data_IF_582479698909
#
_entry.id   IF_582479698909
#
_cell.length_a   1.000
_cell.length_b   1.000
_cell.length_c   1.000
_cell.angle_alpha   90.00
_cell.angle_beta   90.00
_cell.angle_gamma   90.00
#
_symmetry.space_group_name_H-M   'P 1'
#
loop_
_entity.id
_entity.type
_entity.pdbx_description
1 polymer ?
#
# COMPACT_ATOMS: atom_id res chain seq x y z
N UNK A 1 6.83 -19.05 -21.29
CA UNK A 1 6.85 -18.31 -20.98
C UNK A 1 6.63 -16.96 -21.09
N UNK A 2 5.41 -16.40 -21.25
CA UNK A 2 4.39 -15.42 -21.22
C UNK A 2 5.87 -14.07 -20.91
N UNK A 3 6.08 -13.03 -21.70
CA UNK A 3 7.07 -11.94 -21.01
C UNK A 3 5.91 -11.12 -20.24
N UNK A 4 6.63 -10.95 -18.76
CA UNK A 4 5.82 -10.44 -17.69
C UNK A 4 5.54 -8.93 -18.41
N UNK A 5 4.56 -8.27 -17.81
CA UNK A 5 3.64 -6.96 -18.17
C UNK A 5 5.39 -6.04 -17.84
N UNK A 6 5.59 -5.52 -19.27
CA UNK A 6 6.45 -4.22 -19.26
C UNK A 6 6.57 -2.86 -18.88
N UNK A 7 7.01 -1.99 -17.92
CA UNK A 7 7.11 -0.88 -17.54
C UNK A 7 7.02 0.01 -19.30
N UNK A 8 6.19 1.03 -18.42
CA UNK A 8 6.10 2.43 -19.92
C UNK A 8 7.50 2.74 -19.97
N UNK A 9 7.54 3.50 -20.89
CA UNK A 9 9.10 4.37 -21.34
C UNK A 9 8.41 5.99 -20.46
N UNK A 10 7.03 5.91 -20.06
CA UNK A 10 7.18 6.93 -19.20
C UNK A 10 7.93 6.69 -17.74
N UNK A 11 7.40 8.18 -16.91
CA UNK A 11 7.94 8.75 -15.96
C UNK A 11 9.69 7.74 -15.49
N UNK A 12 10.35 8.21 -16.45
CA UNK A 12 11.84 7.64 -16.41
C UNK A 12 12.89 8.41 -15.57
N UNK A 13 12.10 9.57 -14.74
CA UNK A 13 13.15 10.68 -14.08
C UNK A 13 13.34 9.82 -12.56
N UNK A 14 14.67 10.33 -12.12
CA UNK A 14 15.09 10.00 -10.60
C UNK A 14 14.50 10.10 -9.72
N UNK A 15 14.81 9.71 -8.42
CA UNK A 15 14.28 9.85 -7.02
C UNK A 15 14.20 11.37 -6.66
N UNK A 16 13.55 11.93 -6.36
CA UNK A 16 13.90 13.67 -6.25
C UNK A 16 13.34 14.38 -7.58
N UNK A 17 12.76 13.66 -8.01
CA UNK A 17 12.33 14.34 -9.58
C UNK A 17 11.03 14.36 -9.94
N UNK A 18 10.41 15.52 -11.10
CA UNK A 18 9.36 15.69 -11.32
C UNK A 18 9.23 14.60 -12.86
N UNK A 19 8.01 14.42 -13.25
CA UNK A 19 8.27 14.04 -14.86
C UNK A 19 6.10 14.48 -15.22
N UNK A 20 5.98 14.85 -16.38
CA UNK A 20 4.61 14.94 -16.89
C UNK A 20 4.15 13.18 -17.75
N UNK A 21 3.39 12.65 -16.92
CA UNK A 21 3.20 11.61 -17.09
C UNK A 21 2.04 10.97 -18.40
N UNK A 22 1.45 11.95 -18.15
CA UNK A 22 -0.11 12.52 -19.40
C UNK A 22 -0.18 13.70 -19.13
N UNK A 23 -0.74 14.79 -20.24
CA UNK A 23 -1.16 16.11 -19.85
C UNK A 23 -2.13 16.06 -18.97
N UNK A 24 -1.46 17.12 -17.83
CA UNK A 24 -1.84 17.35 -16.64
C UNK A 24 -1.41 16.82 -15.44
N UNK A 25 -1.38 15.80 -15.89
CA UNK A 25 -0.73 14.87 -14.43
C UNK A 25 0.47 14.51 -14.94
N UNK A 26 1.28 15.09 -13.04
CA UNK A 26 2.63 14.71 -13.19
C UNK A 26 2.57 13.89 -12.14
N UNK A 27 4.12 13.06 -12.05
CA UNK A 27 4.51 12.43 -10.85
C UNK A 27 5.92 12.88 -10.50
N UNK A 28 5.88 12.88 -9.12
CA UNK A 28 6.57 12.45 -8.40
C UNK A 28 7.04 11.57 -8.03
N UNK A 29 8.34 10.86 -7.83
CA UNK A 29 9.03 9.79 -6.93
C UNK A 29 9.60 10.50 -5.76
N UNK A 30 9.17 10.72 -4.88
CA UNK A 30 9.80 10.87 -3.06
C UNK A 30 10.49 10.06 -2.56
N UNK A 31 11.62 10.54 -2.19
CA UNK A 31 12.85 9.01 -1.42
C UNK A 31 11.88 9.09 -0.15
N UNK A 32 12.36 7.49 0.12
CA UNK A 32 11.54 7.22 1.19
C UNK A 32 12.72 7.00 2.19
N UNK A 33 12.64 7.06 3.63
CA UNK A 33 14.12 6.91 4.63
C UNK A 33 14.30 5.16 4.86
N UNK A 34 13.60 4.11 3.79
CA UNK A 34 13.82 2.64 4.06
C UNK A 34 13.94 2.07 2.98
N UNK A 35 14.08 0.62 2.86
CA UNK A 35 14.83 -0.03 1.73
C UNK A 35 13.87 0.13 0.23
N UNK A 36 12.56 0.11 0.40
CA UNK A 36 12.11 0.57 -1.12
C UNK A 36 12.54 1.98 -2.01
N UNK A 37 13.10 2.77 -1.14
CA UNK A 37 13.87 3.64 -2.14
C UNK A 37 12.68 5.49 -2.44
N UNK A 38 11.54 4.94 -2.90
CA UNK A 38 10.96 6.05 -2.79
C UNK A 38 9.33 5.35 -2.88
N UNK A 39 8.47 6.26 -3.17
CA UNK A 39 7.41 6.54 -3.45
C UNK A 39 6.78 7.35 -4.47
N UNK A 40 5.61 7.46 -5.13
CA UNK A 40 5.46 7.96 -6.34
C UNK A 40 4.09 8.97 -6.23
N UNK A 41 4.25 9.88 -5.90
CA UNK A 41 2.77 10.90 -5.53
C UNK A 41 2.76 11.44 -6.84
N UNK A 42 1.26 11.51 -7.19
CA UNK A 42 0.81 12.44 -8.24
C UNK A 42 0.22 13.73 -8.11
N UNK A 43 0.42 14.66 -9.03
CA UNK A 43 -0.05 15.74 -9.50
C UNK A 43 -1.38 16.37 -10.55
N UNK A 44 -2.40 16.33 -10.21
CA UNK A 44 -3.02 16.50 -11.58
C UNK A 44 -3.88 17.96 -11.43
N UNK A 45 -3.60 18.85 -12.91
CA UNK A 45 -3.57 20.09 -13.04
C UNK A 45 -5.56 19.84 -13.47
N UNK A 46 -6.19 20.95 -12.50
CA UNK A 46 -7.54 21.35 -12.81
C UNK A 46 -7.40 22.95 -12.79
N UNK A 47 -8.84 23.05 -13.36
CA UNK A 47 -9.01 24.93 -13.17
C UNK A 47 -8.66 25.48 -12.66
N UNK A 48 -9.05 25.35 -11.30
CA UNK A 48 -9.96 25.23 -9.75
C UNK A 48 -8.11 25.47 -9.12
N UNK A 49 -7.19 24.34 -9.51
CA UNK A 49 -6.16 24.48 -8.66
C UNK A 49 -5.83 23.23 -9.13
N UNK A 50 -4.19 22.42 -8.04
CA UNK A 50 -4.04 20.99 -8.42
C UNK A 50 -5.18 20.12 -7.35
N UNK A 51 -4.92 18.63 -7.74
CA UNK A 51 -5.48 17.47 -7.03
C UNK A 51 -4.09 16.78 -6.52
N UNK A 52 -3.61 16.15 -5.30
CA UNK A 52 -2.81 15.85 -5.18
C UNK A 52 -3.26 14.08 -4.76
N UNK A 53 -2.36 13.47 -5.16
CA UNK A 53 -2.85 11.64 -4.47
C UNK A 53 -1.50 11.12 -4.14
N UNK A 54 -1.79 10.82 -2.77
CA UNK A 54 -0.74 10.59 -1.67
C UNK A 54 -0.18 11.88 -1.27
N UNK A 55 0.69 11.67 -0.07
CA UNK A 55 1.79 12.55 0.28
C UNK A 55 3.18 12.57 0.47
N UNK A 56 3.87 11.29 0.38
CA UNK A 56 4.91 10.75 1.00
C UNK A 56 5.14 10.82 2.33
N UNK A 57 6.45 10.17 2.85
CA UNK A 57 6.85 10.49 4.31
C UNK A 57 7.04 11.46 4.33
N UNK A 58 7.04 11.93 5.42
CA UNK A 58 7.44 13.30 6.06
C UNK A 58 8.79 13.31 6.88
N UNK A 59 10.08 14.03 5.98
CA UNK A 59 11.40 13.84 6.55
C UNK A 59 11.92 14.81 5.03
N UNK A 60 12.66 15.60 5.71
CA UNK A 60 13.61 17.03 4.84
C UNK A 60 13.83 16.78 3.36
N UNK A 61 14.35 15.28 3.33
CA UNK A 61 14.15 15.21 1.61
C UNK A 61 13.36 15.00 1.11
N UNK A 62 12.19 14.58 1.69
CA UNK A 62 11.06 14.30 0.82
C UNK A 62 10.51 15.57 0.90
N UNK A 63 10.28 16.77 1.62
CA UNK A 63 9.37 18.03 1.52
C UNK A 63 10.69 18.49 0.36
N UNK A 64 11.55 18.56 0.33
CA UNK A 64 12.49 19.56 -0.76
C UNK A 64 11.96 18.82 -2.20
N UNK A 65 11.91 17.47 -2.48
CA UNK A 65 11.81 17.19 -3.34
C UNK A 65 10.00 17.35 -3.96
N UNK A 66 9.16 17.36 -2.86
CA UNK A 66 8.27 17.62 -2.81
C UNK A 66 8.12 19.24 -3.32
N UNK A 67 9.01 20.59 -2.62
CA UNK A 67 9.29 21.83 -3.41
C UNK A 67 9.28 21.72 -4.64
N UNK A 68 10.78 21.45 -5.06
CA UNK A 68 10.95 20.91 -6.12
C UNK A 68 10.33 20.59 -7.36
N UNK A 69 9.38 19.48 -7.16
CA UNK A 69 8.70 18.90 -7.97
C UNK A 69 7.59 19.54 -8.52
N UNK A 70 6.75 19.70 -7.47
CA UNK A 70 5.31 20.82 -7.72
C UNK A 70 5.62 21.84 -8.29
N UNK A 71 6.61 22.88 -8.39
CA UNK A 71 7.66 23.84 -9.08
C UNK A 71 7.93 23.83 -10.54
N UNK A 72 8.52 22.61 -10.45
CA UNK A 72 8.83 21.62 -12.19
C UNK A 72 7.44 21.69 -12.59
N UNK A 73 6.33 20.98 -12.25
CA UNK A 73 4.95 20.74 -12.61
C UNK A 73 4.21 22.46 -12.75
N UNK A 74 4.78 23.53 -12.06
CA UNK A 74 4.04 24.75 -12.36
C UNK A 74 2.75 24.93 -10.96
N UNK A 75 3.38 24.51 -10.10
CA UNK A 75 2.21 24.06 -9.23
C UNK A 75 2.63 24.81 -7.57
N UNK A 76 2.12 26.15 -7.22
CA UNK A 76 2.57 26.45 -5.95
C UNK A 76 2.05 25.89 -4.76
N UNK A 77 2.31 24.95 -3.96
CA UNK A 77 2.06 24.02 -3.27
C UNK A 77 1.41 25.08 -1.94
N UNK A 78 1.64 26.68 -1.89
CA UNK A 78 0.90 26.96 -1.08
C UNK A 78 -0.90 27.64 -1.47
N UNK A 79 -0.87 27.89 -2.77
CA UNK A 79 -1.73 28.69 -3.38
C UNK A 79 -2.73 27.96 -4.30
N UNK A 80 -2.19 26.69 -4.77
CA UNK A 80 -2.70 26.33 -6.19
C UNK A 80 -3.33 24.62 -5.92
N UNK A 81 -2.96 24.22 -4.35
CA UNK A 81 -3.54 22.92 -4.28
C UNK A 81 -5.28 23.21 -3.72
N UNK A 82 -5.78 22.54 -4.56
CA UNK A 82 -7.34 22.53 -4.30
C UNK A 82 -7.64 21.56 -3.22
N UNK A 83 -7.04 20.48 -3.18
CA UNK A 83 -6.69 18.63 -2.31
C UNK A 83 -5.86 18.25 -2.81
N UNK A 84 -5.84 17.26 -1.15
CA UNK A 84 -5.13 16.27 -1.28
C UNK A 84 -5.82 15.25 -1.07
N UNK A 85 -5.58 13.89 -1.88
CA UNK A 85 -6.30 12.35 -1.56
C UNK A 85 -5.19 11.77 -0.98
N UNK A 86 -5.64 10.55 0.31
CA UNK A 86 -4.17 10.09 0.51
C UNK A 86 -5.38 8.47 0.46
N UNK A 87 -4.54 7.79 -0.18
CA UNK A 87 -4.73 6.38 -0.77
C UNK A 87 -4.88 5.38 0.12
N UNK A 88 -4.05 5.77 1.50
CA UNK A 88 -4.73 4.63 2.84
C UNK A 88 -3.34 4.97 3.76
N UNK A 89 -2.85 4.29 4.89
CA UNK A 89 -2.53 4.61 5.81
C UNK A 89 -1.20 4.42 6.24
N UNK A 90 -0.15 3.89 5.15
CA UNK A 90 0.75 3.50 5.40
C UNK A 90 1.78 4.91 5.74
N UNK A 91 3.16 4.75 6.24
CA UNK A 91 3.38 5.87 6.42
C UNK A 91 4.34 6.92 5.03
N UNK A 92 4.51 6.50 4.22
CA UNK A 92 4.85 7.02 2.75
C UNK A 92 3.83 7.33 2.18
N UNK A 93 2.71 7.17 2.43
CA UNK A 93 1.18 7.88 1.77
C UNK A 93 0.50 8.72 2.96
N UNK A 94 0.40 8.30 3.71
CA UNK A 94 -0.18 9.46 4.79
C UNK A 94 0.84 10.39 5.65
N UNK A 95 2.26 10.28 5.16
CA UNK A 95 3.23 10.60 6.04
C UNK A 95 3.10 12.09 5.93
N UNK A 96 3.46 12.80 4.83
CA UNK A 96 3.37 14.08 4.86
C UNK A 96 2.29 14.69 4.87
N UNK A 97 1.25 14.08 4.57
CA UNK A 97 -0.07 14.84 4.28
C UNK A 97 -0.40 16.09 5.55
N UNK A 98 -0.18 15.72 6.70
CA UNK A 98 -0.03 17.15 7.69
C UNK A 98 0.70 18.33 7.17
N UNK A 99 1.69 18.11 7.27
CA UNK A 99 2.61 19.07 6.10
C UNK A 99 2.08 19.41 5.19
N UNK A 100 1.54 18.69 4.24
CA UNK A 100 0.81 19.52 2.95
C UNK A 100 -0.46 20.57 3.75
N UNK A 101 -1.53 19.67 4.44
CA UNK A 101 -2.29 20.67 4.92
C UNK A 101 -2.02 21.86 5.41
N UNK A 102 -0.64 22.00 6.33
CA UNK A 102 -0.30 22.88 6.64
C UNK A 102 0.33 24.33 5.79
N UNK A 103 1.16 23.67 4.80
CA UNK A 103 1.51 24.56 3.81
C UNK A 103 0.43 25.22 2.74
N UNK A 104 -0.46 24.23 2.25
CA UNK A 104 -1.40 24.53 1.54
C UNK A 104 -3.25 25.35 2.05
N UNK A 105 -3.16 24.57 3.27
CA UNK A 105 -4.30 25.13 3.87
C UNK A 105 -5.66 24.13 3.04
N UNK A 106 -5.38 23.08 1.80
CA UNK A 106 -5.62 22.42 1.56
C UNK A 106 -6.76 20.97 2.18
N UNK A 107 -8.30 21.20 2.00
CA UNK A 107 -8.62 19.56 2.64
C UNK A 107 -8.07 18.61 2.30
N UNK A 108 -7.79 17.54 3.00
CA UNK A 108 -7.11 15.87 2.99
C UNK A 108 -8.45 15.04 3.10
N UNK A 109 -8.19 14.35 2.29
CA UNK A 109 -9.45 13.21 2.00
C UNK A 109 -8.66 11.63 2.45
N UNK A 110 -9.91 10.91 2.93
CA UNK A 110 -9.31 8.96 3.15
C UNK A 110 -10.68 8.72 3.24
N UNK A 111 -10.54 7.31 2.32
CA UNK A 111 -12.20 6.89 2.43
C UNK A 111 -12.50 6.50 4.43
N UNK A 112 -13.41 6.56 4.66
CA UNK A 112 -14.43 7.02 5.93
C UNK A 112 -13.84 6.77 6.92
N UNK A 113 -13.69 4.17 6.72
CA UNK A 113 -13.61 3.91 7.25
C UNK A 113 -11.67 3.76 7.89
N UNK A 114 -10.61 4.75 6.95
CA UNK A 114 -9.35 4.73 7.50
C UNK A 114 -9.50 5.58 8.27
N UNK A 115 -10.04 6.56 8.25
CA UNK A 115 -9.63 7.62 9.29
C UNK A 115 -10.00 7.15 10.79
N UNK A 116 -10.63 6.44 11.64
CA UNK A 116 -10.40 6.13 13.00
C UNK A 116 -9.81 5.21 12.77
N UNK A 117 -9.57 4.46 11.59
CA UNK A 117 -8.05 3.41 12.10
C UNK A 117 -6.85 3.71 11.59
N UNK A 118 -6.76 4.72 11.28
CA UNK A 118 -5.54 5.60 11.16
C UNK A 118 -4.78 6.63 12.50
N UNK A 119 -5.93 7.06 13.00
CA UNK A 119 -6.01 7.51 14.08
C UNK A 119 -5.20 6.76 15.30
N UNK A 120 -6.40 5.25 15.51
CA UNK A 120 -5.79 4.59 16.45
C UNK A 120 -4.25 4.30 16.40
N UNK A 121 -4.07 3.97 14.96
CA UNK A 121 -2.76 3.44 14.95
C UNK A 121 -1.49 4.43 14.91
N UNK A 122 -2.01 5.27 14.39
CA UNK A 122 -0.86 6.33 14.54
C UNK A 122 -0.62 7.32 16.08
N UNK A 123 -1.51 7.65 16.31
CA UNK A 123 -1.91 8.17 18.06
C UNK A 123 -1.41 7.57 19.15
N UNK A 124 -1.95 6.13 18.38
CA UNK A 124 -1.51 5.31 19.91
C UNK A 124 -0.03 4.93 20.17
N UNK A 125 0.04 5.06 21.40
CA UNK A 125 2.09 4.71 21.60
C UNK A 125 2.07 2.83 21.80
N UNK A 126 1.01 2.06 22.00
CA UNK A 126 0.91 1.14 22.93
C UNK A 126 1.37 0.34 21.31
N UNK A 127 2.11 -0.72 21.66
CA UNK A 127 3.00 -1.57 21.05
C UNK A 127 2.52 -3.11 21.05
N UNK A 128 2.02 -3.09 22.24
CA UNK A 128 1.45 -4.67 22.86
C UNK A 128 0.98 -5.49 21.86
N UNK A 129 -0.21 -4.93 21.19
CA UNK A 129 -0.82 -5.83 20.34
C UNK A 129 -0.20 -6.50 19.29
N UNK A 130 0.92 -5.52 18.66
CA UNK A 130 1.48 -5.67 17.53
C UNK A 130 2.60 -6.86 17.91
N UNK A 131 3.20 -6.78 19.17
CA UNK A 131 4.48 -7.22 19.58
C UNK A 131 3.68 -8.86 20.01
N UNK A 132 1.93 -8.70 20.93
CA UNK A 132 1.66 -10.19 21.14
C UNK A 132 1.23 -10.90 19.66
N UNK A 133 0.67 -10.30 18.71
CA UNK A 133 0.73 -10.70 17.39
C UNK A 133 1.76 -11.14 16.86
N UNK A 134 3.31 -11.52 16.95
CA UNK A 134 3.92 -11.59 16.65
C UNK A 134 4.75 -12.87 17.17
N UNK A 135 4.80 -12.51 18.96
CA UNK A 135 4.99 -13.83 19.47
C UNK A 135 3.75 -14.59 19.46
N UNK A 136 2.67 -14.53 19.55
CA UNK A 136 1.78 -15.68 19.37
C UNK A 136 1.86 -16.87 18.22
N UNK A 137 2.35 -16.21 17.15
CA UNK A 137 2.52 -16.88 15.85
C UNK A 137 4.02 -17.19 15.71
N UNK A 138 4.91 -17.36 16.67
CA UNK A 138 5.97 -18.26 17.14
C UNK A 138 7.50 -17.04 16.62
N UNK A 139 7.04 -16.03 16.55
CA UNK A 139 8.31 -14.78 16.70
C UNK A 139 8.68 -14.62 17.85
N UNK A 140 10.70 -15.01 17.89
CA UNK A 140 11.01 -14.75 19.43
C UNK A 140 10.56 -12.70 19.83
N UNK A 141 10.64 -13.06 21.50
CA UNK A 141 9.76 -11.55 21.91
C UNK A 141 10.80 -10.23 21.81
N UNK A 142 12.05 -10.80 21.84
CA UNK A 142 13.02 -9.78 21.65
C UNK A 142 13.36 -8.68 20.16
N UNK A 143 13.00 -9.96 19.16
CA UNK A 143 13.02 -9.62 17.68
C UNK A 143 11.45 -8.72 17.44
N UNK A 144 10.61 -9.27 18.59
CA UNK A 144 9.04 -8.68 18.09
C UNK A 144 8.59 -7.26 18.50
N UNK A 145 9.75 -7.19 20.28
CA UNK A 145 9.87 -5.75 20.50
C UNK A 145 10.62 -4.75 19.42
N UNK A 146 11.74 -5.13 19.29
CA UNK A 146 12.84 -4.66 18.12
C UNK A 146 11.82 -3.84 16.82
N UNK A 147 11.42 -5.12 16.00
CA UNK A 147 10.11 -4.64 15.11
C UNK A 147 9.27 -3.52 15.59
N UNK A 148 8.99 -3.67 16.62
CA UNK A 148 7.80 -2.44 17.13
C UNK A 148 8.04 -1.05 17.33
N UNK A 149 9.60 -0.79 17.55
CA UNK A 149 10.13 -0.01 17.80
C UNK A 149 10.54 0.92 16.21
N UNK A 150 11.15 0.29 15.73
CA UNK A 150 10.94 0.69 14.47
C UNK A 150 9.59 0.70 13.20
N UNK A 151 8.25 0.68 13.62
CA UNK A 151 7.31 0.67 12.97
C UNK A 151 6.34 1.94 13.10
N UNK A 152 6.67 2.27 15.25
CA UNK A 152 5.68 3.19 15.41
C UNK A 152 6.56 4.69 16.33
N UNK A 153 6.71 5.18 14.45
CA UNK A 153 7.33 6.83 14.83
C UNK A 153 6.61 7.37 14.53
N UNK A 154 5.92 8.29 15.37
CA UNK A 154 5.46 9.16 16.03
C UNK A 154 4.82 10.23 15.10
N UNK A 155 3.92 9.56 14.00
CA UNK A 155 3.08 10.34 12.92
C UNK A 155 2.16 10.76 13.23
N UNK A 156 2.24 12.50 12.47
CA UNK A 156 0.78 13.20 12.92
C UNK A 156 -0.03 13.18 11.76
N UNK A 157 -0.74 12.71 11.63
CA UNK A 157 -1.81 12.99 10.55
C UNK A 157 -2.47 14.27 10.69
N UNK A 158 -3.10 14.57 10.37
CA UNK A 158 -3.95 16.40 9.73
C UNK A 158 -4.63 16.28 10.71
N UNK A 159 -5.32 17.50 10.84
CA UNK A 159 -6.22 17.99 11.90
C UNK A 159 -7.81 17.47 11.47
N UNK A 160 -7.45 18.07 10.50
CA UNK A 160 -9.26 17.47 9.34
C UNK A 160 -8.52 16.75 8.74
N UNK A 161 -9.23 15.32 8.61
CA UNK A 161 -9.53 14.54 7.46
C UNK A 161 -11.24 14.57 7.02
N UNK A 162 -11.18 15.05 5.45
CA UNK A 162 -12.69 14.59 5.09
C UNK A 162 -12.87 13.35 4.94
N UNK A 163 -13.82 12.36 4.88
CA UNK A 163 -14.53 11.17 4.62
C UNK A 163 -14.92 11.02 2.92
N UNK A 164 -14.13 10.26 2.30
CA UNK A 164 -14.80 9.45 1.38
C UNK A 164 -14.97 8.42 1.37
N UNK A 165 -15.97 8.02 0.30
CA UNK A 165 -16.47 6.32 0.06
C UNK A 165 -16.78 5.88 -1.20
N UNK A 166 -16.45 4.88 -1.10
CA UNK A 166 -16.61 3.53 -2.65
C UNK A 166 -17.68 4.10 -3.45
N UNK A 167 -16.96 4.68 -4.69
CA UNK A 167 -17.96 4.88 -5.33
C UNK A 167 -18.25 6.54 -5.78
N UNK A 168 -17.88 7.41 -4.74
CA UNK A 168 -17.79 9.12 -4.79
C UNK A 168 -16.75 9.42 -5.96
N UNK A 169 -17.00 10.29 -6.85
CA UNK A 169 -16.52 11.20 -7.16
C UNK A 169 -15.36 11.86 -6.92
N UNK A 170 -13.89 11.88 -7.02
CA UNK A 170 -13.18 13.16 -6.89
C UNK A 170 -13.02 13.79 -7.86
N UNK A 171 -12.96 15.18 -8.00
CA UNK A 171 -12.45 16.09 -8.74
C UNK A 171 -10.75 15.98 -9.58
N UNK A 172 -10.69 15.65 -10.48
CA UNK A 172 -9.40 15.46 -11.35
C UNK A 172 -8.99 15.96 -12.61
N UNK A 173 -8.88 17.24 -12.77
CA UNK A 173 -8.56 18.26 -13.96
C UNK A 173 -9.92 18.65 -14.43
N UNK A 174 -10.03 18.56 -15.25
CA UNK A 174 -11.33 19.51 -16.31
C UNK A 174 -12.50 17.88 -15.43
N UNK A 175 -12.61 16.32 -15.68
CA UNK A 175 -13.03 15.37 -15.09
C UNK A 175 -13.34 15.23 -13.69
N UNK A 176 -12.99 13.91 -13.41
CA UNK A 176 -13.44 13.19 -12.22
C UNK A 176 -12.83 11.81 -12.22
N UNK A 177 -12.42 11.53 -10.90
CA UNK A 177 -11.85 9.84 -11.20
C UNK A 177 -12.78 9.37 -9.57
N UNK A 178 -12.97 7.82 -10.12
CA UNK A 178 -14.46 7.33 -8.87
C UNK A 178 -13.54 6.46 -8.63
N UNK A 179 -13.53 6.61 -6.83
CA UNK A 179 -13.10 6.03 -5.84
C UNK A 179 -13.90 4.16 -5.76
N UNK A 180 -12.51 3.54 -5.91
CA UNK A 180 -12.80 2.17 -5.54
C UNK A 180 -12.11 1.75 -4.12
N UNK A 181 -12.94 1.15 -3.39
CA UNK A 181 -12.31 0.57 -2.50
C UNK A 181 -11.93 -1.03 -2.71
N UNK A 182 -10.25 -1.08 -2.62
CA UNK A 182 -9.72 -1.67 -2.97
C UNK A 182 -8.94 -2.30 -1.32
N UNK A 183 -10.03 -3.51 -0.49
CA UNK A 183 -9.23 -4.27 0.65
C UNK A 183 -8.41 -5.00 0.24
N UNK A 184 -7.18 -5.23 1.24
CA UNK A 184 -6.37 -6.07 1.39
C UNK A 184 -5.01 -5.67 1.89
N UNK A 185 -4.26 -5.21 0.74
CA UNK A 185 -3.09 -4.54 1.26
C UNK A 185 -3.20 -4.07 2.19
N UNK A 186 -4.37 -2.98 2.68
CA UNK A 186 -4.72 -2.00 3.32
C UNK A 186 -6.04 -1.93 3.94
N UNK A 187 -6.83 -2.02 5.16
CA UNK A 187 -8.21 -2.85 4.99
C UNK A 187 -9.06 -1.63 4.01
N UNK A 188 -9.08 -0.29 4.11
CA UNK A 188 -9.83 1.07 3.77
C UNK A 188 -8.61 1.43 2.44
N UNK A 189 -7.51 0.98 2.05
CA UNK A 189 -6.78 1.80 0.34
C UNK A 189 -8.32 1.85 -0.26
N UNK A 190 -7.97 2.69 -1.00
CA UNK A 190 -8.52 3.31 -2.29
C UNK A 190 -7.76 3.23 -3.48
N UNK A 191 -8.71 3.27 -4.45
CA UNK A 191 -7.66 3.38 -5.63
C UNK A 191 -8.50 4.50 -6.39
N UNK A 192 -8.20 5.16 -7.46
CA UNK A 192 -9.07 6.12 -8.38
C UNK A 192 -8.80 5.56 -9.88
N UNK A 193 -9.86 5.88 -9.82
CA UNK A 193 -10.20 5.22 -11.86
C UNK A 193 -10.48 6.45 -12.21
N UNK A 194 -10.16 7.34 -13.45
CA UNK A 194 -9.44 7.91 -13.88
C UNK A 194 -10.70 7.82 -15.76
N UNK A 195 -11.79 7.54 -15.77
CA UNK A 195 -12.21 7.14 -17.24
C UNK A 195 -12.11 7.91 -18.35
N UNK A 196 -12.10 9.27 -17.93
CA UNK A 196 -12.20 10.10 -18.93
C UNK A 196 -10.46 10.28 -19.23
N UNK A 197 -9.59 9.57 -19.02
CA UNK A 197 -8.74 9.61 -18.88
C UNK A 197 -8.30 8.62 -19.09
N UNK A 198 -8.36 7.70 -18.91
CA UNK A 198 -8.27 5.88 -18.79
C UNK A 198 -7.08 5.84 -18.13
N UNK A 199 -7.12 6.26 -16.61
CA UNK A 199 -6.23 6.32 -16.11
C UNK A 199 -6.54 5.38 -14.56
N UNK A 200 -5.43 4.96 -14.04
CA UNK A 200 -5.87 4.21 -12.52
C UNK A 200 -4.89 4.51 -11.49
N UNK A 201 -5.33 5.13 -10.95
CA UNK A 201 -4.14 5.90 -9.52
C UNK A 201 -4.25 4.90 -8.44
N UNK A 202 -3.60 3.68 -8.67
CA UNK A 202 -3.40 2.19 -8.53
C UNK A 202 -3.09 1.76 -6.99
N UNK A 203 -2.09 2.66 -6.48
CA UNK A 203 -1.38 2.63 -4.58
C UNK A 203 -0.64 1.88 -4.43
N UNK A 204 -1.06 1.15 -3.63
CA UNK A 204 -0.38 0.29 -3.57
C UNK A 204 -1.08 -1.52 -3.88
N UNK A 205 -2.04 -1.64 -4.70
CA UNK A 205 -2.69 -2.64 -5.14
C UNK A 205 -2.35 -3.55 -6.13
N UNK A 206 -1.90 -2.49 -7.26
CA UNK A 206 -1.25 -3.12 -8.39
C UNK A 206 0.05 -2.61 -8.82
N UNK A 207 0.92 -3.01 -8.95
CA UNK A 207 2.68 -2.56 -8.98
C UNK A 207 3.20 -3.34 -10.00
N UNK A 208 4.40 -3.26 -10.78
CA UNK A 208 5.58 -3.72 -11.34
C UNK A 208 6.91 -3.91 -10.51
N UNK A 209 7.42 -4.81 -10.96
CA UNK A 209 8.98 -5.10 -9.87
C UNK A 209 8.57 -5.84 -8.31
N UNK A 210 7.78 -5.53 -7.64
CA UNK A 210 7.39 -6.16 -6.22
C UNK A 210 6.14 -6.65 -6.17
N UNK A 211 5.62 -7.72 -5.33
CA UNK A 211 3.88 -7.53 -4.86
C UNK A 211 3.90 -7.09 -3.91
N UNK A 212 2.52 -6.22 -3.74
CA UNK A 212 2.11 -5.91 -2.44
C UNK A 212 1.94 -6.63 -1.09
N UNK A 213 2.52 -5.68 -0.14
CA UNK A 213 2.45 -6.58 1.11
C UNK A 213 0.98 -6.53 1.56
N UNK A 214 0.80 -8.19 1.73
CA UNK A 214 -0.69 -8.35 2.09
C UNK A 214 -0.68 -9.23 3.67
N UNK A 215 -0.38 -7.98 4.39
CA UNK A 215 -0.09 -8.83 5.75
C UNK A 215 -1.54 -8.86 6.70
N UNK A 216 -1.34 -9.85 7.77
CA UNK A 216 -2.53 -10.03 8.93
C UNK A 216 -1.86 -8.83 9.97
N UNK A 217 -1.97 -8.06 10.53
CA UNK A 217 -1.83 -7.24 11.52
C UNK A 217 -2.82 -7.29 12.80
N UNK A 218 -2.87 -6.99 14.02
CA UNK A 218 -3.58 -6.97 14.87
C UNK A 218 -5.06 -6.41 14.98
N UNK A 219 -4.86 -5.08 13.98
CA UNK A 219 -5.73 -4.49 13.61
C UNK A 219 -6.44 -4.72 12.32
N UNK A 220 -6.09 -5.76 11.38
CA UNK A 220 -5.91 -6.28 10.22
C UNK A 220 -7.92 -7.03 10.33
N UNK A 221 -8.61 -6.64 9.53
CA UNK A 221 -10.24 -7.22 9.33
C UNK A 221 -9.85 -8.55 8.64
N UNK A 222 -10.60 -9.61 9.00
CA UNK A 222 -10.19 -10.89 8.52
C UNK A 222 -10.28 -11.40 7.24
N UNK A 223 -9.19 -12.15 6.83
CA UNK A 223 -9.09 -12.75 5.23
C UNK A 223 -8.71 -11.87 4.34
N UNK A 224 -7.77 -11.23 5.07
CA UNK A 224 -6.76 -9.74 4.16
C UNK A 224 -6.79 -10.48 2.65
N UNK A 225 -6.28 -12.03 2.41
CA UNK A 225 -5.89 -12.08 1.01
C UNK A 225 -7.14 -12.35 0.66
N UNK A 226 -7.98 -13.28 1.08
CA UNK A 226 -8.98 -13.15 0.30
C UNK A 226 -9.85 -12.17 -0.27
N UNK A 227 -9.87 -10.86 0.70
CA UNK A 227 -9.85 -9.46 0.51
C UNK A 227 -9.40 -9.15 -0.67
N UNK A 228 -8.24 -9.05 -0.92
CA UNK A 228 -6.82 -8.69 -1.74
C UNK A 228 -7.57 -9.36 -3.23
N UNK A 229 -7.40 -10.29 -3.33
CA UNK A 229 -7.82 -11.56 -4.40
C UNK A 229 -8.60 -10.77 -5.35
N UNK A 230 -9.80 -10.61 -4.23
CA UNK A 230 -11.52 -10.17 -4.55
C UNK A 230 -11.01 -9.19 -5.54
N UNK A 231 -10.56 -8.55 -4.65
CA UNK A 231 -10.26 -6.66 -5.08
C UNK A 231 -9.56 -6.31 -6.64
N UNK A 232 -8.68 -7.50 -6.27
CA UNK A 232 -7.71 -7.22 -7.16
C UNK A 232 -8.66 -7.95 -8.62
N UNK A 233 -9.25 -9.20 -8.44
CA UNK A 233 -9.93 -9.81 -9.84
C UNK A 233 -11.23 -8.53 -10.18
N UNK A 234 -11.63 -7.71 -9.33
CA UNK A 234 -12.99 -6.51 -9.40
C UNK A 234 -12.36 -5.41 -10.40
N UNK A 235 -11.26 -5.58 -10.39
CA UNK A 235 -10.15 -4.39 -11.59
C UNK A 235 -10.36 -4.65 -12.81
N UNK A 236 -10.38 -6.43 -13.03
CA UNK A 236 -10.30 -6.75 -14.36
C UNK A 236 -11.34 -6.07 -15.90
N UNK A 237 -10.97 -5.81 -17.10
CA UNK A 237 -11.46 -5.67 -17.50
C UNK A 237 -12.13 -3.54 -17.30
N UNK A 238 -11.34 -3.29 -16.37
CA UNK A 238 -11.52 -1.96 -16.18
C UNK A 238 -10.75 -0.90 -17.26
N UNK A 239 -11.07 -0.31 -17.76
CA UNK A 239 -10.88 0.63 -18.87
C UNK A 239 -10.31 1.89 -18.56
N UNK A 240 -8.75 1.12 -18.32
CA UNK A 240 -7.36 1.94 -17.94
C UNK A 240 -6.08 1.31 -18.62
N UNK A 241 -5.85 2.47 -19.83
CA UNK A 241 -4.60 2.45 -20.66
C UNK A 241 -3.46 3.17 -19.85
N UNK A 242 -3.30 3.17 -18.77
CA UNK A 242 -2.08 3.91 -18.06
C UNK A 242 -2.51 3.50 -16.55
N UNK A 243 -1.56 2.89 -15.83
CA UNK A 243 -1.75 2.54 -14.49
C UNK A 243 -0.31 3.28 -13.42
N UNK A 244 -0.94 4.18 -12.62
CA UNK A 244 -0.07 5.04 -12.14
C UNK A 244 0.26 4.13 -10.40
N UNK A 245 1.05 3.40 -10.52
CA UNK A 245 1.36 2.70 -9.00
C UNK A 245 2.05 4.05 -7.75
N UNK A 246 1.95 3.80 -6.36
CA UNK A 246 2.69 3.86 -5.44
C UNK A 246 4.04 3.52 -5.34
N UNK A 247 4.34 2.17 -6.22
CA UNK A 247 5.84 1.94 -6.48
C UNK A 247 6.19 1.01 -7.19
N UNK A 248 7.50 1.37 -8.11
CA UNK A 248 7.87 0.62 -9.60
C UNK A 248 7.51 2.03 -10.44
N UNK A 249 7.57 1.49 -11.90
CA UNK A 249 7.26 1.85 -13.10
C UNK A 249 6.03 2.45 -13.10
N UNK A 250 5.27 3.52 -13.94
CA UNK A 250 3.89 3.37 -14.77
C UNK A 250 3.88 2.00 -15.78
N UNK A 251 2.93 1.49 -16.48
CA UNK A 251 2.26 0.64 -17.00
C UNK A 251 0.90 0.39 -17.59
N UNK A 252 0.66 -0.25 -18.49
CA UNK A 252 -0.26 0.09 -19.44
C UNK A 252 -1.30 -1.49 -19.72
N UNK A 253 -0.39 -2.75 -19.23
CA UNK A 253 -1.42 -3.76 -19.28
C UNK A 253 -1.76 -4.48 -17.44
N UNK A 254 -2.88 -3.85 -16.92
CA UNK A 254 -3.54 -3.58 -15.82
C UNK A 254 -3.95 -5.26 -15.90
N UNK A 255 -4.36 -5.75 -16.39
CA UNK A 255 -5.32 -7.37 -16.31
C UNK A 255 -4.58 -8.09 -16.78
N UNK A 256 -2.86 -8.10 -17.43
CA UNK A 256 -1.74 -8.89 -17.55
C UNK A 256 -1.09 -8.93 -16.26
N UNK A 257 -0.83 -7.26 -15.42
CA UNK A 257 -0.06 -7.96 -14.35
C UNK A 257 -1.24 -8.28 -13.14
N UNK A 258 -2.84 -8.21 -13.00
CA UNK A 258 -3.32 -9.13 -12.05
C UNK A 258 -3.36 -10.44 -11.82
N UNK A 259 -2.82 -11.26 -13.72
CA UNK A 259 -3.05 -12.11 -13.69
C UNK A 259 -1.46 -12.57 -12.93
N UNK A 260 -0.64 -12.09 -13.66
CA UNK A 260 0.94 -12.32 -12.62
C UNK A 260 0.65 -12.11 -11.31
N UNK A 261 0.04 -11.24 -10.33
CA UNK A 261 0.09 -11.45 -9.22
C UNK A 261 -0.97 -12.86 -8.52
N UNK A 262 -2.41 -12.95 -9.13
CA UNK A 262 -2.80 -14.15 -8.87
C UNK A 262 -1.76 -15.18 -9.27
N UNK A 263 -1.49 -15.41 -10.02
CA UNK A 263 -0.42 -16.83 -10.44
C UNK A 263 1.04 -16.85 -9.33
N UNK A 264 0.96 -15.38 -8.76
CA UNK A 264 2.01 -15.48 -8.10
C UNK A 264 1.51 -15.94 -6.26
N UNK A 265 0.35 -15.58 -5.96
CA UNK A 265 -0.15 -15.71 -4.98
C UNK A 265 -0.78 -17.27 -4.62
N UNK A 266 -1.24 -18.00 -6.08
CA UNK A 266 -1.71 -19.27 -5.60
C UNK A 266 0.05 -19.89 -5.63
N UNK A 267 0.83 -19.55 -6.51
CA UNK A 267 2.19 -20.42 -6.22
C UNK A 267 2.57 -20.43 -4.73
N UNK A 268 2.42 -18.99 -3.98
CA UNK A 268 2.41 -19.09 -2.71
C UNK A 268 1.77 -20.02 -1.60
N UNK A 269 0.22 -20.37 -2.09
CA UNK A 269 -0.04 -21.05 -0.99
C UNK A 269 0.10 -22.68 -1.12
N UNK A 270 0.20 -22.41 -2.63
CA UNK A 270 0.78 -24.56 -2.92
C UNK A 270 2.28 -24.10 -1.92
N UNK A 271 2.92 -23.50 -2.23
CA UNK A 271 4.24 -24.01 -1.55
C UNK A 271 4.18 -23.58 0.40
N UNK A 272 3.35 -22.61 0.64
CA UNK A 272 3.33 -22.59 2.30
C UNK A 272 2.41 -24.24 2.55
N UNK A 273 1.40 -24.85 1.60
CA UNK A 273 0.83 -25.94 1.69
C UNK A 273 1.35 -27.06 1.74
N UNK A 274 2.77 -26.79 0.88
CA UNK A 274 3.58 -28.24 0.47
C UNK A 274 4.50 -28.25 2.20
N UNK A 275 5.01 -27.05 2.48
CA UNK A 275 5.48 -27.38 4.52
C UNK A 275 4.59 -27.76 5.34
N UNK A 276 3.23 -27.60 5.41
CA UNK A 276 2.30 -27.97 6.41
C UNK A 276 1.85 -29.44 5.84
N UNK A 277 2.05 -30.12 5.02
CA UNK A 277 2.23 -31.28 4.71
C UNK A 277 3.40 -32.20 5.26
N UNK A 278 3.98 -31.52 5.57
CA UNK A 278 5.29 -32.44 5.99
C UNK A 278 5.37 -32.08 7.90
N UNK A 279 5.16 -31.18 8.15
CA UNK A 279 5.04 -30.95 9.94
C UNK A 279 4.21 -29.98 9.92
N UNK A 280 3.16 -30.07 11.03
CA UNK A 280 2.54 -28.74 11.81
C UNK A 280 3.74 -27.84 12.13
N UNK A 281 3.38 -26.45 11.49
CA UNK A 281 4.56 -25.33 11.72
C UNK A 281 3.58 -24.48 12.41
N UNK A 282 4.38 -23.28 13.02
CA UNK A 282 4.13 -21.89 13.10
C UNK A 282 4.18 -21.10 12.30
N UNK A 283 3.56 -19.85 12.09
CA UNK A 283 3.24 -19.00 10.82
C UNK A 283 5.05 -18.45 10.67
N UNK A 284 5.76 -17.99 11.92
CA UNK A 284 7.13 -18.21 11.96
C UNK A 284 8.07 -18.66 11.24
N UNK A 285 7.74 -20.27 11.55
CA UNK A 285 8.87 -21.49 11.19
C UNK A 285 8.18 -21.38 9.63
N UNK A 286 6.77 -21.11 8.74
CA UNK A 286 6.98 -21.11 7.55
C UNK A 286 7.47 -19.68 6.82
N UNK A 287 7.62 -18.37 7.12
CA UNK A 287 8.31 -17.48 6.93
C UNK A 287 9.24 -17.69 6.96
N UNK A 288 10.23 -18.33 7.62
CA UNK A 288 11.29 -18.31 7.85
C UNK A 288 11.94 -18.99 6.65
N UNK A 289 10.97 -20.36 5.89
CA UNK A 289 11.36 -21.77 5.13
C UNK A 289 11.15 -21.03 3.93
N UNK A 290 10.42 -19.83 3.53
CA UNK A 290 9.77 -19.59 2.48
C UNK A 290 10.16 -17.98 1.88
N UNK A 291 10.92 -17.01 3.13
CA UNK A 291 11.13 -15.85 2.51
C UNK A 291 12.73 -15.89 3.33
N UNK A 292 13.20 -16.76 2.40
CA UNK A 292 14.93 -16.79 2.81
C UNK A 292 15.68 -15.59 2.28
N UNK A 293 16.71 -15.29 2.88
CA UNK A 293 17.63 -14.10 2.94
C UNK A 293 18.23 -13.59 4.10
N UNK A 294 19.06 -12.83 3.90
CA UNK A 294 19.34 -11.81 5.47
C UNK A 294 17.92 -10.65 5.31
N UNK A 295 17.42 -10.65 5.98
CA UNK A 295 16.04 -9.84 6.61
C UNK A 295 16.65 -9.43 7.67
N UNK A 296 16.33 -8.16 7.58
CA UNK A 296 16.10 -7.30 8.74
C UNK A 296 15.04 -7.76 9.60
N UNK A 297 15.19 -7.55 11.20
CA UNK A 297 14.34 -7.45 12.23
C UNK A 297 12.96 -7.21 11.54
N UNK A 298 12.45 -6.05 11.17
CA UNK A 298 11.41 -5.17 10.68
C UNK A 298 11.02 -6.22 9.32
N UNK A 299 11.61 -6.28 8.34
CA UNK A 299 11.37 -7.57 6.93
C UNK A 299 10.73 -8.81 7.59
N UNK A 300 11.68 -9.18 8.54
CA UNK A 300 11.21 -10.74 8.91
C UNK A 300 9.53 -10.61 9.70
N UNK A 301 8.96 -9.16 10.56
CA UNK A 301 8.06 -9.33 10.90
C UNK A 301 6.81 -8.99 9.76
N UNK A 302 7.34 -8.31 8.68
CA UNK A 302 6.72 -8.14 7.51
C UNK A 302 6.40 -9.51 6.64
N UNK A 303 7.21 -10.35 6.57
CA UNK A 303 6.93 -11.85 6.19
C UNK A 303 6.39 -12.53 6.59
N UNK A 304 6.08 -12.51 8.27
CA UNK A 304 5.46 -13.08 9.36
C UNK A 304 4.05 -12.94 9.11
N UNK A 305 3.45 -11.87 8.99
CA UNK A 305 2.21 -11.00 8.51
C UNK A 305 2.13 -11.72 7.52
N UNK A 306 2.50 -11.37 6.37
CA UNK A 306 2.45 -11.88 5.20
C UNK A 306 2.20 -13.82 5.23
N UNK A 307 2.98 -13.95 5.95
CA UNK A 307 2.36 -15.76 6.18
C UNK A 307 1.21 -15.94 6.45
N UNK A 308 1.06 -15.21 7.80
CA UNK A 308 -0.24 -15.31 8.20
C UNK A 308 -1.61 -15.36 7.53
N UNK A 309 -1.45 -14.33 6.69
CA UNK A 309 -2.57 -13.56 5.90
C UNK A 309 -2.82 -14.85 4.54
N UNK A 310 -1.80 -15.30 4.50
CA UNK A 310 -1.99 -16.63 3.54
C UNK A 310 -2.15 -18.16 4.33
N UNK A 311 -1.75 -18.39 5.45
CA UNK A 311 -2.21 -19.71 6.20
C UNK A 311 -3.88 -19.38 6.73
N UNK A 312 -4.36 -17.95 6.67
CA UNK A 312 -6.08 -17.73 7.23
C UNK A 312 -6.04 -17.95 6.07
N UNK A 313 -5.73 -17.97 4.52
CA UNK A 313 -6.36 -18.38 3.64
C UNK A 313 -6.74 -19.67 3.44
N UNK A 314 -5.45 -20.32 3.38
CA UNK A 314 -6.11 -22.23 3.25
C UNK A 314 -6.86 -22.51 4.68
N UNK A 315 -6.73 -21.99 5.70
CA UNK A 315 -7.82 -22.20 6.58
C UNK A 315 -9.47 -21.61 6.07
N UNK A 316 -9.16 -20.65 5.33
CA UNK A 316 -10.75 -20.41 4.88
C UNK A 316 -11.31 -20.98 3.52
N UNK A 317 -10.42 -21.99 2.78
CA UNK A 317 -10.16 -22.54 1.87
C UNK A 317 -10.65 -24.53 2.15
N UNK A 318 -10.29 -24.57 3.32
CA UNK A 318 -10.56 -25.94 4.04
C UNK A 318 -8.81 -26.43 3.85
N UNK A 319 -7.60 -25.72 3.61
CA UNK A 319 -7.00 -26.54 2.98
C UNK A 319 -5.51 -26.35 3.90
N UNK A 320 -6.21 -26.53 5.09
CA UNK A 320 -4.99 -26.14 6.25
C UNK A 320 -5.85 -26.14 7.63
N UNK A 321 -5.64 -26.39 8.37
CA UNK A 321 -6.45 -26.34 10.00
C UNK A 321 -5.84 -25.39 10.78
N UNK A 322 -6.39 -25.29 12.48
CA UNK A 322 -4.88 -24.33 13.13
C UNK A 322 -5.67 -25.40 14.61
N UNK A 323 -3.85 -25.47 14.83
CA UNK A 323 -3.56 -25.71 16.33
C UNK A 323 -3.66 -24.83 17.05
N UNK A 324 -4.11 -24.28 18.04
CA UNK A 324 -4.05 -23.53 19.00
C UNK A 324 -3.12 -24.20 19.93
N UNK A 325 -2.37 -23.02 20.42
CA UNK A 325 -0.74 -23.09 21.17
C UNK A 325 -0.77 -22.15 21.20
N UNK A 326 0.84 -22.40 22.21
CA UNK A 326 2.00 -21.35 22.33
C UNK A 326 3.61 -21.82 21.58
N UNK A 327 3.51 -21.63 20.56
CA UNK A 327 2.85 -20.59 19.41
C UNK A 327 1.56 -21.06 18.79
N UNK A 328 0.95 -20.47 18.24
CA UNK A 328 -0.63 -20.81 17.28
C UNK A 328 0.30 -21.58 16.13
N UNK A 329 0.15 -22.63 15.35
CA UNK A 329 0.48 -23.49 14.67
C UNK A 329 -0.47 -23.88 13.48
N UNK A 330 -0.10 -24.71 12.73
CA UNK A 330 -1.10 -24.36 11.32
C UNK A 330 -0.54 -26.24 10.46
N UNK A 331 -1.19 -26.74 10.72
CA UNK A 331 -0.84 -28.17 9.57
C UNK A 331 -2.01 -28.73 8.91
N UNK A 332 -1.66 -29.30 7.12
CA UNK A 332 -2.05 -29.78 6.50
C UNK A 332 -3.99 -29.92 6.74
N UNK A 333 -5.03 -29.95 6.18
CA UNK A 333 -6.56 -30.12 6.22
C UNK A 333 -6.09 -32.14 5.92
#
# INVERSE_FOLDING_TARGET
MAEGVAASGLAAQGVGEAAEVLEGVWQIKLPVPFPLGFVSVYLVEAKDGWTLVDAGYDYPPAREAWKAGSRAAGCDLSHDVGRVVVTHFHPDHVGAARWLQEVSAAPVFMMEREIPFARKLWESPDAGPFVGLLVRHGMPREMAETAAGAMRGGLRLPEEILPLRAGEKVPMGDGSARVIHAPGHADHQLVLHDGGRRVLYAADHVMLGITPNVGMWPETGPHPLARYLESLASLRGLEADLVLPGHGPVFGDLDGRISELTVHHAGRLDAMRAELETATRSAYEVSRILFRGALTVHQRAFALAETLAHLDHLVLQGRATVREGAPVAFEAA
#
